data_IF_418886537176
#
_entry.id   IF_418886537176
#
_cell.length_a   1.000
_cell.length_b   1.000
_cell.length_c   1.000
_cell.angle_alpha   90.00
_cell.angle_beta   90.00
_cell.angle_gamma   90.00
#
_symmetry.space_group_name_H-M   'P 1'
#
loop_
_entity.id
_entity.type
_entity.pdbx_description
1 polymer ?
#
# COMPACT_ATOMS: atom_id res chain seq x y z
N UNK A 1 36.07 13.99 -7.81
CA UNK A 1 36.20 12.21 -7.39
C UNK A 1 35.00 11.71 -6.72
N UNK A 2 35.14 11.70 -5.47
CA UNK A 2 34.29 11.34 -4.11
C UNK A 2 33.01 11.18 -4.77
N UNK A 3 32.11 12.46 -4.97
CA UNK A 3 30.50 12.69 -5.14
C UNK A 3 30.54 11.49 -5.99
N UNK A 4 31.27 11.47 -7.32
CA UNK A 4 30.84 10.48 -8.22
C UNK A 4 31.12 9.09 -7.78
N UNK A 5 31.95 8.65 -7.10
CA UNK A 5 32.00 7.36 -6.54
C UNK A 5 30.68 6.96 -5.74
N UNK A 6 30.69 8.04 -4.66
CA UNK A 6 29.23 7.84 -4.17
C UNK A 6 27.78 8.04 -4.52
N UNK A 7 27.77 8.67 -5.34
CA UNK A 7 26.44 8.56 -6.60
C UNK A 7 26.46 7.18 -7.31
N UNK A 8 27.81 6.58 -7.60
CA UNK A 8 27.61 4.93 -8.23
C UNK A 8 27.54 4.01 -7.43
N UNK A 9 27.89 4.47 -6.03
CA UNK A 9 27.74 3.15 -5.07
C UNK A 9 25.72 3.02 -4.81
N UNK A 10 25.53 4.17 -5.08
CA UNK A 10 24.08 4.34 -4.36
C UNK A 10 23.30 4.09 -5.56
N UNK A 11 23.93 4.52 -7.03
CA UNK A 11 22.50 3.83 -8.14
C UNK A 11 22.98 2.40 -8.32
N UNK A 12 24.02 1.83 -7.97
CA UNK A 12 23.92 0.38 -7.75
C UNK A 12 23.47 -0.31 -6.83
N UNK A 13 23.67 0.48 -5.66
CA UNK A 13 22.35 -0.40 -4.54
C UNK A 13 21.21 0.11 -4.56
N UNK A 14 20.61 0.59 -5.60
CA UNK A 14 19.46 1.56 -5.65
C UNK A 14 18.90 -0.02 -6.88
N UNK A 15 19.63 0.10 -7.85
CA UNK A 15 19.16 -0.87 -9.24
C UNK A 15 18.93 -2.29 -8.43
N UNK A 16 20.04 -2.78 -7.38
CA UNK A 16 20.06 -3.88 -7.40
C UNK A 16 18.90 -4.31 -6.23
N UNK A 17 18.81 -3.68 -5.07
CA UNK A 17 17.14 -3.32 -3.99
C UNK A 17 16.15 -3.35 -5.10
N UNK A 18 15.97 -2.55 -6.30
CA UNK A 18 14.68 -2.35 -6.91
C UNK A 18 14.54 -3.50 -8.11
N UNK A 19 15.49 -4.15 -8.71
CA UNK A 19 15.34 -5.62 -9.22
C UNK A 19 14.50 -6.34 -8.13
N UNK A 20 15.22 -6.86 -6.87
CA UNK A 20 14.96 -7.20 -6.24
C UNK A 20 13.23 -7.21 -5.55
N UNK A 21 12.54 -6.09 -5.66
CA UNK A 21 11.57 -5.50 -5.31
C UNK A 21 10.24 -5.96 -6.08
N UNK A 22 10.29 -5.95 -7.30
CA UNK A 22 9.76 -5.93 -8.83
C UNK A 22 9.65 -7.84 -8.46
N UNK A 23 10.76 -9.18 -8.51
CA UNK A 23 10.23 -10.03 -8.64
C UNK A 23 9.84 -10.56 -7.23
N UNK A 24 10.26 -10.07 -6.03
CA UNK A 24 9.50 -10.74 -4.38
C UNK A 24 8.02 -11.18 -4.60
N UNK A 25 7.76 -9.51 -4.97
CA UNK A 25 5.85 -9.75 -4.47
C UNK A 25 5.62 -10.65 -6.09
N UNK A 26 6.22 -10.98 -6.68
CA UNK A 26 5.19 -11.52 -8.27
C UNK A 26 5.51 -13.13 -7.72
N UNK A 27 6.19 -13.44 -7.10
CA UNK A 27 7.40 -14.76 -6.71
C UNK A 27 6.48 -15.27 -5.48
N UNK A 28 6.44 -14.54 -4.66
CA UNK A 28 5.60 -14.97 -3.30
C UNK A 28 3.64 -14.58 -3.66
N UNK A 29 3.50 -13.76 -4.59
CA UNK A 29 1.63 -13.82 -4.86
C UNK A 29 1.35 -15.24 -4.77
N UNK A 30 1.62 -16.35 -6.14
CA UNK A 30 0.97 -17.82 -5.71
C UNK A 30 1.37 -18.23 -4.27
N UNK A 31 2.13 -18.16 -3.89
CA UNK A 31 2.30 -18.23 -1.85
C UNK A 31 1.19 -18.25 -1.39
N UNK A 32 0.73 -17.13 -1.71
CA UNK A 32 0.21 -16.37 -0.95
C UNK A 32 -1.79 -17.01 -1.21
N UNK A 33 -2.00 -17.65 -1.85
CA UNK A 33 -3.09 -17.96 -2.21
C UNK A 33 -3.10 -19.54 -1.56
N UNK A 34 -2.81 -19.98 -0.89
CA UNK A 34 -2.33 -21.44 -0.07
C UNK A 34 -2.32 -20.64 1.53
N UNK A 35 -1.10 -20.04 1.57
CA UNK A 35 -0.90 -19.79 3.51
C UNK A 35 -2.05 -17.74 3.35
N UNK A 36 -2.49 -17.88 4.54
CA UNK A 36 -2.69 -16.75 5.02
C UNK A 36 -1.93 -16.15 6.29
N UNK A 37 -1.66 -14.86 5.69
CA UNK A 37 -1.08 -14.02 6.68
C UNK A 37 -1.77 -13.94 8.56
N UNK A 38 -1.60 -13.94 9.05
CA UNK A 38 -1.66 -14.46 10.34
C UNK A 38 -2.11 -13.22 10.96
N UNK A 39 -2.94 -12.46 10.26
CA UNK A 39 -3.69 -11.06 10.84
C UNK A 39 -4.96 -10.71 10.71
N UNK A 40 -5.91 -10.04 10.86
CA UNK A 40 -7.10 -9.70 10.77
C UNK A 40 -8.48 -10.68 11.41
N UNK A 41 -9.15 -10.94 9.82
CA UNK A 41 -9.86 -12.54 9.96
C UNK A 41 -9.21 -13.88 9.90
N UNK A 42 -7.83 -13.60 9.70
CA UNK A 42 -7.25 -15.14 9.67
C UNK A 42 -5.89 -14.97 11.40
N UNK A 43 -6.35 -13.83 12.29
CA UNK A 43 -5.69 -14.42 12.91
C UNK A 43 -5.74 -15.54 14.18
N UNK A 44 -4.16 -15.73 14.54
CA UNK A 44 -4.66 -17.26 15.06
C UNK A 44 -5.14 -17.32 16.52
N UNK A 45 -5.93 -18.50 16.53
CA UNK A 45 -6.59 -18.75 17.57
C UNK A 45 -6.08 -19.06 19.08
N UNK A 46 -4.63 -19.43 19.12
CA UNK A 46 -4.30 -19.66 19.82
C UNK A 46 -3.95 -18.49 20.67
N UNK A 47 -3.92 -18.08 22.26
CA UNK A 47 -3.04 -17.42 23.36
C UNK A 47 -1.46 -17.35 23.00
N UNK A 48 -0.52 -16.54 21.77
CA UNK A 48 0.63 -16.61 21.83
C UNK A 48 1.03 -15.26 22.87
N UNK A 49 2.52 -15.49 23.45
CA UNK A 49 2.76 -14.29 23.59
C UNK A 49 3.48 -13.47 22.51
N UNK A 50 3.36 -13.93 21.28
CA UNK A 50 3.51 -13.21 20.74
C UNK A 50 2.87 -12.25 19.71
N UNK A 51 1.33 -11.70 20.50
CA UNK A 51 0.20 -11.04 19.76
C UNK A 51 0.21 -9.98 20.46
N UNK A 52 0.47 -9.27 19.55
CA UNK A 52 0.36 -7.92 19.72
C UNK A 52 -0.88 -6.96 19.48
N UNK A 53 -1.36 -5.35 20.03
CA UNK A 53 -1.80 -4.79 19.92
C UNK A 53 -2.47 -4.69 18.36
N UNK A 54 -3.10 -4.69 17.81
CA UNK A 54 -3.60 -4.60 16.09
C UNK A 54 -3.57 -2.93 15.35
N UNK A 55 -3.86 -2.04 16.68
CA UNK A 55 -3.76 -0.71 16.47
C UNK A 55 -2.17 -0.39 16.63
N UNK A 56 -2.16 -0.09 17.31
CA UNK A 56 -0.54 0.04 17.88
C UNK A 56 0.23 -0.30 17.00
N UNK A 57 -0.12 -1.77 16.97
CA UNK A 57 0.57 -2.35 15.92
C UNK A 57 1.32 -2.38 14.08
N UNK A 58 -0.27 -1.35 13.87
CA UNK A 58 -0.37 -1.14 12.62
C UNK A 58 0.22 0.73 12.68
N UNK A 59 -0.27 1.41 13.55
CA UNK A 59 0.58 3.00 13.50
C UNK A 59 1.91 2.61 13.32
N UNK A 60 2.66 2.03 14.16
CA UNK A 60 3.89 1.65 14.43
C UNK A 60 4.75 1.23 12.82
N UNK A 61 4.28 0.04 12.03
CA UNK A 61 4.84 -0.98 11.04
C UNK A 61 4.48 0.40 9.59
N UNK A 62 3.24 1.07 9.89
CA UNK A 62 3.26 2.03 8.76
C UNK A 62 3.69 3.72 8.67
N UNK A 63 3.97 3.56 10.26
CA UNK A 63 4.97 5.21 10.39
C UNK A 63 6.00 5.26 9.85
N UNK A 64 6.90 4.11 9.94
CA UNK A 64 8.43 3.90 9.61
C UNK A 64 8.33 4.64 8.16
N UNK A 65 7.42 4.60 7.15
CA UNK A 65 7.64 5.24 5.71
C UNK A 65 8.18 6.61 6.07
N UNK A 66 7.10 7.20 7.07
CA UNK A 66 7.77 8.75 7.24
C UNK A 66 9.24 9.36 6.88
N UNK A 67 10.45 8.43 8.34
CA UNK A 67 11.53 8.73 8.76
C UNK A 67 12.37 7.86 6.85
N UNK A 68 11.83 7.04 6.75
CA UNK A 68 12.43 6.47 5.87
C UNK A 68 12.67 7.16 4.31
N UNK A 69 11.15 7.84 3.97
CA UNK A 69 10.93 8.32 3.04
C UNK A 69 11.67 9.90 2.74
N UNK A 70 11.48 10.64 4.00
CA UNK A 70 11.89 11.78 4.29
C UNK A 70 13.61 11.56 4.00
N UNK A 71 14.10 11.08 4.87
CA UNK A 71 15.86 10.80 4.40
C UNK A 71 16.11 10.72 2.92
N UNK A 72 15.80 9.33 2.70
CA UNK A 72 15.94 9.08 0.94
C UNK A 72 15.76 10.27 0.72
N UNK A 73 14.38 11.34 0.83
CA UNK A 73 14.31 12.45 -0.48
C UNK A 73 15.34 13.60 -0.38
N UNK A 74 15.34 13.64 0.85
CA UNK A 74 16.35 14.64 1.67
C UNK A 74 17.97 14.61 0.85
N UNK A 75 18.00 13.41 1.24
CA UNK A 75 19.50 13.06 0.78
C UNK A 75 19.72 12.76 -0.93
N UNK A 76 18.72 12.96 -1.59
CA UNK A 76 18.91 13.12 -2.76
C UNK A 76 19.92 11.74 -3.35
N UNK A 77 20.20 11.01 -3.21
CA UNK A 77 21.24 10.02 -3.44
C UNK A 77 21.58 9.56 -4.44
N UNK A 78 20.56 9.49 -5.73
CA UNK A 78 20.43 9.19 -7.24
C UNK A 78 20.48 10.58 -7.67
N UNK A 79 20.94 12.04 -7.11
CA UNK A 79 21.24 12.45 -8.04
C UNK A 79 22.46 13.47 -8.29
N UNK A 80 22.60 13.72 -10.11
CA UNK A 80 23.99 13.93 -10.61
C UNK A 80 24.74 15.18 -10.28
N UNK A 81 23.63 15.97 -9.67
CA UNK A 81 24.20 17.52 -9.59
C UNK A 81 24.06 17.39 -8.47
N UNK A 82 23.28 17.34 -6.96
CA UNK A 82 22.87 17.77 -5.27
C UNK A 82 22.78 16.64 -4.48
N UNK A 83 23.68 15.74 -4.85
CA UNK A 83 23.71 14.19 -3.80
C UNK A 83 24.52 14.68 -2.56
N UNK A 84 23.32 14.28 -1.23
CA UNK A 84 23.32 14.91 -0.41
C UNK A 84 22.62 15.93 -0.04
N UNK A 85 22.22 17.12 -0.57
CA UNK A 85 21.43 17.94 -0.87
C UNK A 85 19.81 17.94 -1.25
N UNK A 86 18.89 18.39 -0.40
CA UNK A 86 17.66 18.29 -0.51
C UNK A 86 17.42 18.89 -1.87
N UNK A 87 16.02 18.31 -2.29
CA UNK A 87 15.32 18.83 -3.40
C UNK A 87 14.66 20.09 -3.50
N UNK A 88 14.48 20.81 -3.88
CA UNK A 88 13.61 22.31 -3.78
C UNK A 88 12.11 21.49 -2.68
N UNK A 89 12.30 22.15 -1.59
CA UNK A 89 10.77 21.76 -1.28
C UNK A 89 9.74 22.88 -1.19
N UNK A 90 9.11 23.06 -2.55
CA UNK A 90 7.90 23.62 -2.77
C UNK A 90 7.24 23.07 -3.73
N UNK A 91 5.88 23.04 -3.50
CA UNK A 91 4.83 22.14 -4.29
C UNK A 91 4.82 23.29 -5.81
N UNK A 92 5.63 23.76 -6.26
CA UNK A 92 5.77 24.15 -7.63
C UNK A 92 6.96 22.82 -8.00
N UNK A 93 7.51 22.11 -7.79
CA UNK A 93 8.41 21.42 -8.14
C UNK A 93 7.79 19.95 -7.74
N UNK A 94 7.82 19.05 -9.28
CA UNK A 94 6.49 18.32 -9.37
C UNK A 94 7.47 16.97 -8.51
N UNK A 95 8.26 16.78 -8.47
CA UNK A 95 8.86 15.86 -7.68
C UNK A 95 8.34 15.77 -5.94
N UNK A 96 7.99 17.18 -5.51
CA UNK A 96 8.04 17.65 -4.06
C UNK A 96 6.46 17.67 -4.27
N UNK A 97 5.50 18.46 -5.09
CA UNK A 97 4.07 17.85 -4.78
C UNK A 97 3.62 16.40 -5.27
N UNK A 98 4.31 15.65 -6.05
CA UNK A 98 4.36 13.96 -6.02
C UNK A 98 4.67 13.03 -4.17
N UNK A 99 5.58 13.66 -3.83
CA UNK A 99 6.50 13.54 -2.40
C UNK A 99 5.08 14.06 -1.11
N UNK A 100 3.99 15.00 -1.62
CA UNK A 100 3.35 15.75 -0.56
C UNK A 100 2.33 14.53 -0.80
N UNK A 101 1.86 14.68 -2.36
CA UNK A 101 0.40 13.55 -2.37
C UNK A 101 1.08 11.61 -1.82
N UNK A 102 2.27 11.38 -1.30
CA UNK A 102 2.78 10.26 -1.23
C UNK A 102 2.25 10.09 0.51
N UNK A 103 3.00 11.30 0.79
CA UNK A 103 3.11 11.43 2.57
C UNK A 103 1.44 11.44 3.03
N UNK A 104 0.61 12.08 1.72
CA UNK A 104 -0.76 12.60 2.62
C UNK A 104 -1.36 10.89 2.43
N UNK A 105 -1.22 10.44 1.96
CA UNK A 105 -1.54 9.14 1.91
C UNK A 105 -1.40 8.25 3.46
N UNK A 106 -0.21 8.24 3.56
CA UNK A 106 0.20 7.81 4.68
C UNK A 106 0.37 8.39 5.93
N UNK A 107 0.30 9.84 5.76
CA UNK A 107 -0.40 10.58 7.23
C UNK A 107 -2.21 9.56 7.43
N UNK A 108 -3.08 9.42 6.07
CA UNK A 108 -4.14 8.69 6.78
C UNK A 108 -3.74 7.04 6.69
N UNK A 109 -2.94 6.32 5.74
CA UNK A 109 -3.19 5.15 6.53
C UNK A 109 -2.28 4.91 7.52
N UNK A 110 -1.49 5.67 7.95
CA UNK A 110 -0.50 5.26 9.03
C UNK A 110 -1.16 6.07 10.73
N UNK A 111 -1.69 7.10 10.69
CA UNK A 111 -2.23 8.05 11.74
C UNK A 111 -3.79 8.16 11.71
N UNK A 112 -4.38 8.89 10.62
CA UNK A 112 -6.07 8.84 10.48
C UNK A 112 -6.79 7.54 10.47
N UNK A 113 -6.35 6.77 10.16
CA UNK A 113 -7.16 5.30 9.64
C UNK A 113 -7.17 4.92 11.56
N UNK A 114 -6.07 4.42 11.69
CA UNK A 114 -5.77 3.95 12.78
C UNK A 114 -6.67 4.52 14.23
N UNK A 115 -6.74 5.59 14.41
CA UNK A 115 -6.95 6.47 14.94
C UNK A 115 -8.67 6.30 15.32
N UNK A 116 -9.16 6.14 13.60
CA UNK A 116 -10.48 6.62 13.95
C UNK A 116 -10.90 5.08 14.15
N UNK A 117 -10.08 3.70 13.82
CA UNK A 117 -10.59 2.57 13.84
C UNK A 117 -10.96 1.81 15.88
N UNK A 118 -12.49 1.64 15.75
CA UNK A 118 -12.69 1.50 17.18
C UNK A 118 -12.58 0.29 17.63
N UNK A 119 -11.97 -0.53 17.15
CA UNK A 119 -11.09 -2.05 17.11
C UNK A 119 -10.66 -2.86 16.02
N UNK A 120 -9.29 -3.79 16.21
CA UNK A 120 -8.77 -4.28 15.13
C UNK A 120 -7.94 -5.43 15.96
N UNK A 121 -8.20 -6.54 15.24
CA UNK A 121 -8.09 -7.76 16.04
C UNK A 121 -6.88 -7.68 16.03
N UNK A 122 -5.82 -8.19 17.14
CA UNK A 122 -4.38 -8.91 17.74
C UNK A 122 -4.13 -8.96 16.32
N UNK A 123 -2.39 -8.76 16.26
CA UNK A 123 -1.57 -9.43 14.99
C UNK A 123 -0.82 -10.09 15.44
N UNK A 124 0.19 -11.08 14.91
CA UNK A 124 1.18 -11.95 15.17
C UNK A 124 2.70 -10.68 15.10
N UNK A 125 3.38 -10.74 15.84
CA UNK A 125 4.58 -9.94 15.71
C UNK A 125 5.17 -10.37 14.64
N UNK A 126 5.27 -11.08 13.69
CA UNK A 126 6.20 -11.40 12.56
C UNK A 126 5.39 -10.27 11.67
N UNK A 127 4.24 -10.28 11.58
CA UNK A 127 3.54 -9.37 10.46
C UNK A 127 3.84 -7.43 10.35
N UNK A 128 3.91 -7.07 11.65
CA UNK A 128 4.30 -5.51 12.12
C UNK A 128 5.98 -5.55 11.66
N UNK A 129 6.73 -6.89 11.72
CA UNK A 129 7.87 -7.13 11.90
C UNK A 129 8.40 -6.94 10.52
N UNK A 130 7.74 -7.90 9.28
CA UNK A 130 7.63 -7.72 7.71
C UNK A 130 7.42 -6.42 7.16
N UNK A 131 6.06 -6.48 7.79
CA UNK A 131 5.41 -4.84 7.25
C UNK A 131 6.52 -3.67 7.23
N UNK A 132 7.17 -3.49 8.65
CA UNK A 132 8.33 -2.32 9.10
C UNK A 132 9.19 -2.66 7.91
N UNK A 133 9.96 -3.49 7.38
CA UNK A 133 10.87 -4.09 6.72
C UNK A 133 10.91 -3.83 5.34
N UNK A 134 9.15 -3.87 4.80
CA UNK A 134 9.15 -3.58 3.59
C UNK A 134 8.58 -2.19 3.03
N UNK A 135 8.03 -1.55 4.52
CA UNK A 135 7.98 -0.25 4.04
C UNK A 135 9.65 0.76 4.34
N UNK A 136 10.03 0.30 5.06
CA UNK A 136 11.58 0.91 5.07
C UNK A 136 12.42 0.74 3.72
N UNK A 137 12.27 -0.25 2.73
CA UNK A 137 12.73 -0.36 1.92
C UNK A 137 11.85 0.03 0.80
N UNK A 138 10.72 0.01 0.66
CA UNK A 138 10.02 0.86 -0.76
C UNK A 138 9.65 2.10 -0.47
N UNK A 139 9.68 2.76 1.02
CA UNK A 139 9.26 4.59 1.25
C UNK A 139 10.97 4.94 0.76
N UNK A 140 12.17 4.01 1.07
CA UNK A 140 13.40 4.35 0.74
C UNK A 140 13.71 4.80 -1.10
N UNK A 141 13.29 3.68 -1.68
CA UNK A 141 13.45 3.56 -3.34
C UNK A 141 12.43 4.59 -4.04
N UNK A 142 11.62 4.83 -3.10
CA UNK A 142 9.97 5.95 -3.40
C UNK A 142 10.88 7.78 -3.35
N UNK A 143 11.52 7.66 -2.38
CA UNK A 143 12.24 8.93 -2.28
C UNK A 143 13.89 9.34 -2.64
N UNK A 144 14.60 8.10 -2.58
CA UNK A 144 15.59 8.11 -3.85
C UNK A 144 15.28 8.59 -5.04
N UNK A 145 13.88 7.95 -5.83
CA UNK A 145 14.01 7.62 -6.94
C UNK A 145 12.77 9.71 -7.34
N UNK A 146 12.27 10.09 -6.15
CA UNK A 146 11.40 11.08 -6.46
C UNK A 146 12.72 12.67 -6.96
N UNK A 147 13.68 12.26 -5.39
CA UNK A 147 14.70 13.01 -5.63
C UNK A 147 16.24 12.67 -6.98
N UNK A 148 15.76 11.42 -7.46
CA UNK A 148 16.91 11.46 -8.54
C UNK A 148 16.87 12.61 -10.05
N UNK A 149 17.75 12.31 -10.54
CA UNK A 149 17.96 13.64 -12.18
C UNK A 149 17.37 12.55 -12.77
N UNK A 150 16.72 11.57 -13.00
CA UNK A 150 16.02 10.39 -13.26
C UNK A 150 14.33 11.03 -13.29
N UNK A 151 14.13 11.41 -11.86
CA UNK A 151 12.71 11.49 -12.43
C UNK A 151 12.65 13.18 -12.37
N UNK A 152 13.20 13.83 -12.02
CA UNK A 152 13.56 15.45 -12.65
C UNK A 152 13.48 15.66 -14.09
N UNK A 153 14.58 14.85 -15.08
CA UNK A 153 13.91 15.01 -16.19
C UNK A 153 12.87 14.25 -16.73
N UNK A 154 11.95 13.41 -16.21
CA UNK A 154 11.05 13.04 -16.82
C UNK A 154 9.89 14.02 -15.94
N UNK A 155 9.68 14.62 -15.63
CA UNK A 155 9.01 15.41 -14.53
C UNK A 155 8.70 16.76 -15.14
N UNK A 156 9.78 17.10 -15.96
CA UNK A 156 10.76 18.32 -17.13
C UNK A 156 8.71 18.75 -17.82
N UNK A 157 8.59 20.38 -17.05
CA UNK A 157 7.35 20.52 -17.72
C UNK A 157 6.00 19.65 -17.33
N UNK A 158 5.83 18.90 -15.96
CA UNK A 158 4.70 18.30 -16.05
C UNK A 158 3.48 18.64 -16.02
N UNK A 159 3.85 19.80 -15.10
CA UNK A 159 2.08 20.74 -14.85
C UNK A 159 1.62 20.99 -16.36
N UNK A 160 2.21 20.98 -17.22
CA UNK A 160 1.97 21.34 -18.42
C UNK A 160 1.51 20.09 -19.20
N UNK A 161 2.08 18.71 -18.89
CA UNK A 161 1.37 17.90 -19.41
C UNK A 161 -0.18 17.11 -19.01
N UNK A 162 -0.94 17.36 -20.06
CA UNK A 162 -2.22 16.34 -19.33
C UNK A 162 -2.25 14.82 -18.52
N UNK A 163 -1.15 14.05 -19.25
CA UNK A 163 -1.08 13.02 -18.22
C UNK A 163 -0.68 13.10 -17.49
N UNK A 164 -0.12 13.93 -16.73
CA UNK A 164 0.23 14.18 -15.48
C UNK A 164 -0.83 14.20 -14.39
N UNK A 165 -1.70 15.23 -14.91
CA UNK A 165 -2.78 15.53 -13.99
C UNK A 165 -4.48 14.22 -14.08
N UNK A 166 -3.85 13.91 -15.32
CA UNK A 166 -4.83 12.73 -15.45
C UNK A 166 -3.86 11.49 -14.36
N UNK A 167 -2.84 11.56 -14.37
CA UNK A 167 -2.38 10.60 -13.43
C UNK A 167 -2.95 10.75 -11.81
N UNK A 168 -2.76 12.34 -11.62
CA UNK A 168 -3.19 13.31 -10.15
C UNK A 168 -4.78 12.65 -10.33
N UNK A 169 -5.54 12.58 -11.21
CA UNK A 169 -7.10 12.13 -10.88
C UNK A 169 -7.25 11.15 -10.76
N UNK A 170 -6.85 10.65 -11.24
CA UNK A 170 -7.06 8.57 -10.86
C UNK A 170 -6.43 8.47 -9.11
N UNK A 171 -5.28 9.35 -9.19
CA UNK A 171 -4.25 8.57 -7.75
C UNK A 171 -5.87 9.70 -6.72
N UNK A 172 -6.13 11.00 -7.12
CA UNK A 172 -7.52 11.56 -5.64
C UNK A 172 -8.25 10.34 -5.88
N UNK A 173 -8.95 10.04 -7.02
CA UNK A 173 -10.51 9.28 -6.93
C UNK A 173 -9.86 7.80 -6.43
N UNK A 174 -8.91 7.45 -6.31
CA UNK A 174 -8.14 6.02 -5.95
C UNK A 174 -8.60 6.27 -4.59
N UNK A 175 -7.59 7.22 -3.52
CA UNK A 175 -7.58 7.35 -2.28
C UNK A 175 -8.67 8.19 -2.06
N UNK A 176 -9.65 9.10 -2.09
CA UNK A 176 -11.12 8.87 -1.75
C UNK A 176 -12.38 8.06 -1.60
N UNK A 177 -11.93 6.72 -3.09
CA UNK A 177 -12.26 5.50 -2.80
C UNK A 177 -12.17 4.88 -1.79
N UNK A 178 -10.63 4.71 -1.50
CA UNK A 178 -10.64 4.09 -0.45
C UNK A 178 -10.76 4.27 1.13
N UNK A 179 -10.60 5.60 0.87
CA UNK A 179 -11.34 6.16 2.59
C UNK A 179 -12.98 5.83 2.59
N UNK A 180 -13.34 5.86 1.30
CA UNK A 180 -15.16 5.95 1.47
C UNK A 180 -15.18 4.33 2.04
N UNK A 181 -14.78 3.74 1.33
CA UNK A 181 -14.64 1.99 1.77
C UNK A 181 -14.40 1.52 2.51
N UNK A 182 -13.50 2.09 3.08
CA UNK A 182 -12.76 2.08 4.71
C UNK A 182 -13.88 2.52 5.59
N UNK A 183 -14.54 3.63 5.32
CA UNK A 183 -15.24 4.38 6.40
C UNK A 183 -16.77 3.35 6.25
N UNK A 184 -17.02 2.63 5.55
CA UNK A 184 -18.26 1.62 5.42
C UNK A 184 -17.91 0.77 6.48
N UNK A 185 -16.08 0.20 6.42
CA UNK A 185 -16.44 -0.77 7.28
C UNK A 185 -15.69 -0.72 8.67
N UNK A 186 -15.57 1.00 8.73
CA UNK A 186 -15.46 1.30 10.60
C UNK A 186 -17.04 1.52 10.74
N UNK A 187 -17.98 1.93 9.97
CA UNK A 187 -19.25 2.10 10.66
C UNK A 187 -20.11 1.02 10.93
N UNK A 188 -19.73 -0.08 10.44
CA UNK A 188 -20.35 -1.76 11.02
C UNK A 188 -19.28 -1.65 11.83
N UNK A 189 -18.21 -1.51 12.39
CA UNK A 189 -17.42 -1.83 14.00
C UNK A 189 -18.05 -0.83 14.71
N UNK A 190 -18.07 0.27 14.84
CA UNK A 190 -18.73 1.53 15.61
C UNK A 190 -20.33 0.91 16.27
N UNK A 191 -20.96 0.64 14.67
CA UNK A 191 -22.30 0.21 15.18
C UNK A 191 -22.13 -1.34 16.01
N UNK A 192 -21.70 -1.95 16.01
CA UNK A 192 -21.26 -3.13 16.69
C UNK A 192 -20.77 -2.77 18.20
N UNK A 193 -20.03 -1.87 18.04
CA UNK A 193 -19.33 -1.87 19.58
C UNK A 193 -20.69 -1.42 20.99
N UNK A 194 -21.22 0.10 19.47
CA UNK A 194 -22.31 0.75 20.35
C UNK A 194 -23.42 -0.24 20.94
N UNK A 195 -23.47 -0.98 20.31
CA UNK A 195 -24.53 -2.29 20.77
C UNK A 195 -23.92 -3.48 21.35
N UNK A 196 -22.53 -2.91 22.39
CA UNK A 196 -22.43 -4.18 23.18
C UNK A 196 -21.58 -5.16 22.43
N UNK A 197 -21.63 -5.76 20.69
CA UNK A 197 -21.42 -6.46 20.34
C UNK A 197 -19.79 -6.09 19.52
N UNK A 198 -19.07 -5.55 20.22
CA UNK A 198 -17.54 -5.32 19.00
C UNK A 198 -16.93 -6.49 19.03
N UNK A 199 -17.03 -7.41 20.19
CA UNK A 199 -16.74 -8.66 19.91
C UNK A 199 -17.53 -10.27 20.45
N UNK A 200 -17.89 -10.78 19.46
CA UNK A 200 -18.65 -12.37 19.62
C UNK A 200 -18.15 -13.57 20.02
N UNK A 201 -18.26 -14.06 21.01
CA UNK A 201 -17.89 -15.61 21.69
C UNK A 201 -17.98 -16.53 19.92
N UNK A 202 -16.94 -17.01 19.75
CA UNK A 202 -16.47 -17.89 18.77
C UNK A 202 -17.94 -19.23 19.07
N UNK A 203 -17.97 -19.90 18.18
CA UNK A 203 -18.72 -20.90 18.01
C UNK A 203 -18.50 -21.82 19.65
N UNK A 204 -17.41 -21.82 20.30
CA UNK A 204 -17.00 -22.57 21.25
C UNK A 204 -16.96 -21.84 22.42
N UNK A 205 -17.54 -20.30 22.77
CA UNK A 205 -17.19 -19.52 24.04
C UNK A 205 -16.05 -19.53 24.35
N UNK A 206 -15.09 -19.62 23.77
CA UNK A 206 -13.49 -19.51 24.43
C UNK A 206 -12.39 -18.27 23.74
N UNK A 207 -13.17 -17.51 23.00
CA UNK A 207 -12.45 -16.96 22.32
C UNK A 207 -13.26 -15.41 21.40
N UNK A 208 -12.84 -14.19 21.73
CA UNK A 208 -13.70 -12.76 21.61
C UNK A 208 -13.06 -12.79 20.29
N UNK A 209 -13.88 -12.74 18.69
CA UNK A 209 -13.35 -12.58 18.19
C UNK A 209 -14.33 -11.33 17.62
N UNK A 210 -13.66 -10.21 16.63
CA UNK A 210 -14.02 -9.08 16.00
C UNK A 210 -15.44 -9.12 15.34
N UNK A 211 -16.37 -8.33 15.56
CA UNK A 211 -17.39 -9.18 15.06
C UNK A 211 -17.33 -7.90 13.42
N UNK A 212 -18.10 -8.90 12.32
CA UNK A 212 -17.80 -8.81 10.90
C UNK A 212 -19.60 -9.11 10.45
N UNK A 213 -19.76 -7.91 9.56
CA UNK A 213 -20.85 -7.77 8.52
C UNK A 213 -20.75 -7.85 6.96
N UNK A 214 -21.63 -7.90 6.51
CA UNK A 214 -21.18 -7.97 5.17
C UNK A 214 -21.64 -6.13 4.92
N UNK A 215 -20.37 -5.37 3.81
CA UNK A 215 -20.83 -4.18 3.95
C UNK A 215 -21.68 -4.35 2.59
N UNK A 216 -21.81 -3.00 2.50
CA UNK A 216 -23.55 -2.75 1.42
C UNK A 216 -23.00 -0.92 1.16
N UNK A 217 -23.67 -0.78 -0.13
CA UNK A 217 -23.44 0.47 -1.12
C UNK A 217 -22.24 0.57 -1.62
N UNK A 218 -22.42 1.44 -2.54
CA UNK A 218 -20.75 2.00 -3.47
C UNK A 218 -20.61 0.80 -4.22
N UNK A 219 -19.41 0.72 -4.22
CA UNK A 219 -18.31 -0.44 -5.22
C UNK A 219 -18.87 -1.93 -4.12
N UNK A 220 -19.23 -1.51 -3.32
CA UNK A 220 -19.40 -3.06 -2.23
C UNK A 220 -21.08 -3.53 -2.72
N UNK A 221 -21.59 -3.37 -3.97
CA UNK A 221 -22.85 -3.71 -4.70
C UNK A 221 -21.77 -4.88 -5.81
N UNK A 222 -21.02 -4.13 -6.07
CA UNK A 222 -20.17 -5.14 -7.29
C UNK A 222 -19.07 -6.68 -6.69
N UNK A 223 -18.43 -5.64 -5.52
CA UNK A 223 -16.75 -6.09 -5.27
C UNK A 223 -17.03 -6.35 -3.56
N UNK A 224 -16.11 -7.44 -3.33
CA UNK A 224 -15.74 -7.53 -1.96
C UNK A 224 -15.37 -6.63 -1.26
N UNK A 225 -13.70 -6.42 -1.78
CA UNK A 225 -12.67 -5.31 -1.32
C UNK A 225 -12.81 -4.20 -2.15
N UNK A 226 -13.44 -3.01 -2.65
CA UNK A 226 -13.58 -1.99 -3.12
C UNK A 226 -12.50 -1.08 -2.59
N UNK A 227 -12.06 -0.94 -1.29
CA UNK A 227 -11.12 -0.58 -0.84
C UNK A 227 -9.69 -0.86 -1.80
N UNK A 228 -9.68 -1.88 -1.68
CA UNK A 228 -8.56 -2.54 -2.64
C UNK A 228 -8.06 -2.14 -3.85
N UNK A 229 -9.68 -2.00 -4.30
CA UNK A 229 -9.36 -2.14 -5.98
C UNK A 229 -9.05 -0.67 -6.42
N UNK A 230 -9.53 0.32 -5.10
CA UNK A 230 -9.69 2.22 -4.89
C UNK A 230 -8.23 2.20 -4.90
N UNK A 231 -7.59 1.42 -4.04
CA UNK A 231 -6.00 1.76 -3.26
C UNK A 231 -5.23 1.40 -4.89
N UNK A 232 -5.40 0.40 -5.87
CA UNK A 232 -4.45 -0.04 -7.02
C UNK A 232 -5.11 1.28 -8.03
N UNK A 233 -6.16 1.78 -8.02
CA UNK A 233 -6.35 2.62 -8.73
C UNK A 233 -5.77 3.71 -8.58
N UNK A 234 -5.47 4.26 -7.15
CA UNK A 234 -4.22 5.55 -6.48
C UNK A 234 -2.67 5.35 -6.69
N UNK A 235 -2.46 3.89 -6.92
CA UNK A 235 -0.62 3.79 -6.80
C UNK A 235 -0.63 3.60 -8.56
N UNK A 236 -1.27 3.66 -9.35
CA UNK A 236 -1.37 3.58 -10.43
C UNK A 236 -1.72 4.63 -11.50
N UNK A 237 -2.46 5.54 -10.84
CA UNK A 237 -2.89 6.91 -11.01
C UNK A 237 -1.07 7.59 -10.38
N UNK A 238 -0.68 7.39 -9.46
CA UNK A 238 0.35 8.05 -9.24
C UNK A 238 2.06 7.51 -10.07
N UNK A 239 2.04 6.24 -10.02
CA UNK A 239 2.90 5.71 -11.16
C UNK A 239 2.59 6.51 -12.41
N UNK A 240 1.26 6.45 -13.16
CA UNK A 240 1.86 7.11 -14.40
C UNK A 240 1.76 8.75 -14.03
N UNK A 241 1.33 9.40 -13.27
CA UNK A 241 2.22 10.78 -13.33
C UNK A 241 4.02 10.97 -12.54
N UNK A 242 4.30 9.99 -12.00
CA UNK A 242 5.59 9.93 -11.49
C UNK A 242 6.77 9.28 -12.07
N UNK A 243 6.34 8.59 -12.99
CA UNK A 243 7.73 7.68 -13.77
C UNK A 243 6.85 7.14 -15.40
N UNK A 244 8.19 6.75 -16.14
CA UNK A 244 7.98 6.41 -17.77
C UNK A 244 7.23 5.11 -17.27
N UNK A 245 6.38 4.92 -18.17
CA UNK A 245 6.18 3.47 -18.46
C UNK A 245 6.70 2.14 -18.70
N UNK A 246 7.10 1.11 -18.00
CA UNK A 246 8.00 0.17 -17.52
C UNK A 246 7.74 -0.44 -19.39
N UNK A 247 9.04 -0.80 -19.57
CA UNK A 247 9.18 -1.70 -21.28
C UNK A 247 8.62 -3.27 -21.26
N UNK A 248 8.02 -3.71 -21.64
CA UNK A 248 7.64 -5.26 -21.81
C UNK A 248 8.14 -5.69 -22.77
N UNK A 249 9.14 -5.14 -23.67
CA UNK A 249 9.89 -5.87 -24.58
C UNK A 249 10.37 -7.03 -24.34
N UNK A 250 11.41 -6.95 -23.62
CA UNK A 250 11.98 -8.33 -22.72
C UNK A 250 11.83 -8.22 -20.88
N UNK A 251 11.88 -9.50 -19.95
CA UNK A 251 12.24 -9.32 -18.72
C UNK A 251 13.60 -8.49 -18.76
N UNK A 252 14.67 -8.65 -19.26
CA UNK A 252 15.88 -7.48 -18.56
C UNK A 252 15.07 -5.85 -19.00
N UNK A 253 14.23 -5.54 -20.18
CA UNK A 253 13.49 -4.20 -20.43
C UNK A 253 12.74 -4.02 -19.17
N UNK A 254 12.41 -5.14 -18.90
CA UNK A 254 11.25 -4.43 -17.55
C UNK A 254 11.42 -4.35 -16.36
N UNK A 255 13.21 -5.04 -16.11
CA UNK A 255 13.87 -5.12 -15.04
C UNK A 255 14.21 -3.73 -14.94
N UNK A 256 14.74 -3.41 -16.05
CA UNK A 256 15.85 -1.57 -16.71
C UNK A 256 14.84 -0.78 -15.71
N UNK A 257 13.97 -0.88 -16.63
CA UNK A 257 12.83 0.58 -16.81
C UNK A 257 12.10 0.59 -15.64
N UNK A 258 11.02 -0.39 -14.68
CA UNK A 258 10.47 0.01 -13.94
C UNK A 258 10.72 0.64 -12.63
N UNK A 259 10.60 1.81 -12.26
CA UNK A 259 10.73 2.51 -11.53
C UNK A 259 10.23 2.43 -9.74
N UNK A 260 10.51 2.98 -8.94
CA UNK A 260 9.66 2.87 -7.55
C UNK A 260 8.23 3.23 -7.74
N UNK A 261 7.65 4.11 -8.25
CA UNK A 261 6.56 3.82 -8.30
C UNK A 261 5.23 2.90 -9.16
N UNK A 262 5.81 2.38 -9.98
CA UNK A 262 4.93 1.08 -10.92
C UNK A 262 5.56 0.07 -9.66
N UNK A 263 6.56 0.01 -9.17
CA UNK A 263 6.89 -1.28 -8.04
C UNK A 263 6.52 -1.40 -7.04
N UNK A 264 5.90 -0.55 -6.68
CA UNK A 264 4.61 -0.27 -5.45
C UNK A 264 3.52 -0.55 -5.81
N UNK A 265 3.13 0.29 -7.02
CA UNK A 265 1.77 -0.21 -7.69
C UNK A 265 2.34 -1.83 -7.99
N UNK A 266 2.47 -2.50 -8.67
CA UNK A 266 3.23 -4.18 -8.40
C UNK A 266 2.77 -4.82 -7.36
N UNK A 267 3.63 -4.12 -6.55
CA UNK A 267 3.63 -5.13 -4.83
C UNK A 267 2.47 -4.70 -4.30
N UNK A 268 1.05 -3.85 -4.67
CA UNK A 268 0.08 -3.81 -4.04
C UNK A 268 -0.53 -4.34 -4.85
N UNK A 269 -0.94 -4.88 -6.01
CA UNK A 269 -1.83 -6.13 -6.58
C UNK A 269 -1.33 -7.42 -6.19
N UNK A 270 0.08 -7.54 -6.24
CA UNK A 270 0.69 -9.29 -6.38
C UNK A 270 0.11 -9.79 -4.83
N UNK A 271 0.27 -8.57 -3.60
CA UNK A 271 0.03 -8.73 -2.42
C UNK A 271 -1.58 -9.19 -2.18
N UNK A 272 -2.05 -7.60 -2.87
CA UNK A 272 -3.39 -7.55 -2.34
C UNK A 272 -4.38 -8.83 -3.01
N UNK A 273 -4.37 -9.40 -4.22
CA UNK A 273 -5.05 -10.13 -4.77
C UNK A 273 -5.28 -11.24 -4.09
N UNK A 274 -4.08 -12.34 -3.90
CA UNK A 274 -4.96 -13.68 -2.83
C UNK A 274 -5.79 -13.37 -2.04
N UNK A 275 -5.41 -12.25 -0.55
CA UNK A 275 -6.20 -11.63 0.17
C UNK A 275 -7.24 -11.35 -0.39
N UNK A 276 -7.78 -10.66 -0.90
CA UNK A 276 -9.17 -10.58 -1.51
C UNK A 276 -9.83 -11.48 -2.35
N UNK A 277 -9.21 -12.64 -2.96
CA UNK A 277 -9.48 -13.65 -3.04
C UNK A 277 -10.13 -14.62 -2.04
N UNK A 278 -9.41 -15.17 -0.94
CA UNK A 278 -9.30 -15.55 0.38
C UNK A 278 -10.49 -15.10 0.86
N UNK A 279 -10.30 -13.93 1.24
CA UNK A 279 -11.23 -12.94 2.13
C UNK A 279 -12.61 -13.08 1.35
N UNK A 280 -13.18 -13.40 0.15
CA UNK A 280 -14.18 -13.04 -0.36
C UNK A 280 -15.22 -14.64 -0.29
N UNK A 281 -14.09 -15.76 -0.71
CA UNK A 281 -14.88 -17.16 -0.29
C UNK A 281 -15.05 -17.42 1.27
N UNK A 282 -13.93 -16.73 2.13
CA UNK A 282 -14.34 -16.30 3.62
C UNK A 282 -15.94 -15.72 3.62
N UNK A 283 -16.24 -14.66 3.02
CA UNK A 283 -17.33 -13.81 3.15
C UNK A 283 -18.82 -15.10 2.91
N UNK A 284 -18.20 -15.33 1.59
CA UNK A 284 -19.72 -16.90 1.05
C UNK A 284 -19.40 -17.67 2.13
N UNK A 285 -18.74 -18.03 2.67
CA UNK A 285 -18.50 -19.30 3.60
C UNK A 285 -19.36 -18.81 5.11
N UNK A 286 -18.87 -17.56 5.46
CA UNK A 286 -19.87 -17.27 6.43
C UNK A 286 -20.98 -16.71 6.78
N UNK A 287 -21.25 -16.10 5.44
CA UNK A 287 -22.82 -15.34 5.31
C UNK A 287 -24.05 -16.02 4.37
N UNK A 288 -24.66 -16.67 4.15
CA UNK A 288 -25.15 -17.61 3.85
C UNK A 288 -26.24 -16.53 2.56
N UNK A 289 -26.70 -14.78 3.47
CA UNK A 289 -27.14 -14.30 2.49
C UNK A 289 -25.85 -13.66 1.49
N UNK A 290 -24.74 -13.83 1.39
CA UNK A 290 -24.09 -13.05 1.00
C UNK A 290 -24.08 -12.87 -0.54
N UNK A 291 -23.94 -11.78 -1.45
CA UNK A 291 -24.47 -11.55 -2.96
C UNK A 291 -23.78 -12.49 -3.49
N UNK A 292 -24.22 -13.39 -4.50
CA UNK A 292 -23.85 -14.20 -5.21
C UNK A 292 -23.38 -13.87 -6.30
N UNK A 293 -23.33 -12.83 -6.79
CA UNK A 293 -22.59 -12.07 -8.15
C UNK A 293 -21.83 -10.83 -7.98
N UNK A 294 -21.59 -10.92 -6.83
CA UNK A 294 -20.43 -9.65 -6.23
C UNK A 294 -19.29 -10.66 -6.41
N UNK A 295 -18.02 -9.98 -6.67
CA UNK A 295 -16.91 -10.71 -7.16
C UNK A 295 -16.10 -9.89 -6.16
N UNK A 296 -14.50 -10.46 -6.09
CA UNK A 296 -13.64 -10.14 -4.87
C UNK A 296 -12.78 -8.69 -4.83
N UNK A 297 -12.23 -8.14 -6.24
CA UNK A 297 -11.76 -7.41 -6.24
C UNK A 297 -12.07 -6.07 -7.32
N UNK A 298 -12.21 -7.14 -8.72
CA UNK A 298 -12.35 -6.39 -9.84
C UNK A 298 -13.46 -6.48 -10.40
N UNK A 299 -14.93 -5.40 -10.11
CA UNK A 299 -16.03 -5.66 -10.86
C UNK A 299 -16.21 -6.60 -12.33
N UNK A 300 -16.70 -7.47 -12.18
CA UNK A 300 -17.66 -8.37 -13.08
C UNK A 300 -16.58 -9.30 -13.32
N UNK A 301 -15.01 -9.10 -12.71
CA UNK A 301 -14.33 -10.25 -13.82
C UNK A 301 -13.34 -11.26 -12.24
N UNK A 302 -12.64 -10.53 -11.24
CA UNK A 302 -12.42 -11.60 -9.94
C UNK A 302 -13.10 -10.82 -8.66
#
# INVERSE_FOLDING_TARGET
MQLFQNVSQAIGLYDVVRKWFIVIPAVVCPVNFFIDAPFGRFTPQTNSLFLVDGVKAWMIMESVVFPAFVYAFLKSPLSATSFGSAPPLTLAHPPTFLASLYLIHYLNRAIISPLRTPSRSKSHLLVPLLAVSYQVVNASLMGAYLSSSQADAYLQGAFKSPRFWAGIAVWALGLMGNILHDEVLLNIRRKAKAKGKAREDDSNGKNKQEHYAIPHGYLYNYISFPNYFCEWAEWLGFAIAAAPAPSFTSFAALLLTTQAPYIFFSSEFFTMIPRAWKGHQWYKNRFPDYPRERKAVIPFLI
#
